data_IF_744038351256
#
_entry.id   IF_744038351256
#
_cell.length_a   1.000
_cell.length_b   1.000
_cell.length_c   1.000
_cell.angle_alpha   90.00
_cell.angle_beta   90.00
_cell.angle_gamma   90.00
#
_symmetry.space_group_name_H-M   'P 1'
#
loop_
_entity.id
_entity.type
_entity.pdbx_description
1 polymer ?
#
# COMPACT_ATOMS: atom_id res chain seq x y z
N UNK A 1 9.86 -10.68 7.42
CA UNK A 1 11.72 -9.65 7.36
C UNK A 1 11.21 -8.78 7.09
N UNK A 2 10.18 -8.45 5.87
CA UNK A 2 9.94 -6.99 5.74
C UNK A 2 9.02 -6.13 6.19
N UNK A 3 7.87 -7.04 7.10
CA UNK A 3 6.95 -5.90 7.77
C UNK A 3 6.54 -6.48 8.78
N UNK A 4 7.11 -7.47 9.14
CA UNK A 4 7.10 -7.77 10.74
C UNK A 4 7.83 -8.22 11.56
N UNK A 5 8.68 -7.85 12.91
CA UNK A 5 7.81 -7.60 13.65
C UNK A 5 7.49 -6.01 13.67
N UNK A 6 6.13 -5.88 13.93
CA UNK A 6 6.18 -4.20 13.58
C UNK A 6 7.02 -3.39 14.87
N UNK A 7 6.75 -3.96 16.11
CA UNK A 7 8.09 -3.12 17.02
C UNK A 7 8.98 -4.09 16.88
N UNK A 8 10.63 -3.46 17.62
CA UNK A 8 11.36 -4.22 18.20
C UNK A 8 11.41 -4.73 18.81
N UNK A 9 11.52 -6.25 18.35
CA UNK A 9 11.96 -7.68 19.00
C UNK A 9 13.20 -8.05 19.30
N UNK A 10 13.26 -8.04 20.59
CA UNK A 10 14.67 -8.71 21.00
C UNK A 10 15.19 -8.05 22.25
N UNK A 11 16.89 -8.05 22.61
CA UNK A 11 17.18 -7.13 23.71
C UNK A 11 17.69 -5.98 23.09
N UNK A 12 17.61 -4.62 23.28
CA UNK A 12 17.81 -3.72 23.30
C UNK A 12 19.05 -2.92 24.32
N UNK A 13 20.15 -3.59 23.81
CA UNK A 13 21.37 -3.47 24.09
C UNK A 13 21.72 -1.99 23.41
N UNK A 14 22.21 -2.43 22.30
CA UNK A 14 21.91 -1.43 20.96
C UNK A 14 21.50 -1.57 19.75
N UNK A 15 20.75 -0.71 19.55
CA UNK A 15 20.34 -0.56 17.99
C UNK A 15 20.86 1.01 17.33
N UNK A 16 21.53 0.35 16.05
CA UNK A 16 21.34 1.36 14.89
C UNK A 16 20.39 2.00 14.64
N UNK A 17 20.52 3.38 14.51
CA UNK A 17 19.51 4.69 13.72
C UNK A 17 19.08 4.25 12.29
N UNK A 18 17.65 3.92 11.81
CA UNK A 18 17.08 3.48 10.41
C UNK A 18 16.60 2.18 10.62
N UNK A 19 18.01 1.55 11.16
CA UNK A 19 18.03 0.10 11.06
C UNK A 19 17.61 -1.14 11.43
N UNK A 20 17.19 -2.38 10.91
CA UNK A 20 16.11 -2.67 11.64
C UNK A 20 16.19 -4.04 12.48
N UNK A 21 17.92 -4.20 12.74
CA UNK A 21 18.68 -4.74 13.60
C UNK A 21 19.15 -4.26 14.48
N UNK A 22 19.01 -4.48 15.45
CA UNK A 22 19.83 -4.32 17.10
C UNK A 22 20.91 -5.71 17.48
N UNK A 23 22.16 -5.49 17.62
CA UNK A 23 22.64 -6.37 17.93
C UNK A 23 21.73 -7.81 18.83
N UNK A 24 20.62 -7.99 19.40
CA UNK A 24 20.28 -9.21 20.01
C UNK A 24 18.70 -8.80 19.58
N UNK A 25 18.16 -8.13 18.14
CA UNK A 25 17.03 -8.44 18.19
C UNK A 25 16.65 -7.69 16.94
N UNK A 26 15.52 -7.51 16.08
CA UNK A 26 15.39 -7.27 14.99
C UNK A 26 13.75 -6.10 14.85
N UNK A 27 13.43 -5.70 14.02
CA UNK A 27 12.47 -5.23 13.55
C UNK A 27 12.02 -5.30 11.92
N UNK A 28 10.70 -5.37 11.86
CA UNK A 28 10.32 -5.59 10.10
C UNK A 28 10.89 -3.96 9.33
N UNK A 29 11.42 -4.20 8.53
CA UNK A 29 12.26 -3.27 7.51
C UNK A 29 11.48 -1.88 7.26
N UNK A 30 9.88 -2.31 7.05
CA UNK A 30 9.07 -0.81 6.90
C UNK A 30 8.87 -0.57 8.30
N UNK A 31 7.89 -0.86 9.12
CA UNK A 31 8.09 -0.50 10.65
C UNK A 31 9.24 0.63 11.25
N UNK A 32 10.55 0.25 10.36
CA UNK A 32 11.70 0.76 11.11
C UNK A 32 11.87 2.19 10.05
N UNK A 33 11.65 2.15 9.20
CA UNK A 33 11.57 3.10 8.01
C UNK A 33 10.15 3.78 7.92
N UNK A 34 8.94 4.05 9.14
CA UNK A 34 7.76 4.64 8.50
C UNK A 34 8.07 6.07 8.46
N UNK A 35 8.42 6.51 9.52
CA UNK A 35 8.83 7.95 9.19
C UNK A 35 9.08 8.65 7.53
N UNK A 36 10.51 8.14 7.00
CA UNK A 36 10.92 8.08 5.70
C UNK A 36 9.80 8.50 4.89
N UNK A 37 8.88 6.51 4.38
CA UNK A 37 7.99 6.30 3.96
C UNK A 37 6.77 7.04 3.94
N UNK A 38 6.70 7.58 5.17
CA UNK A 38 5.39 8.22 5.51
C UNK A 38 5.57 9.42 4.68
N UNK A 39 6.57 10.69 5.14
CA UNK A 39 6.76 11.75 4.68
C UNK A 39 6.49 11.60 2.90
N UNK A 40 7.73 10.22 2.21
CA UNK A 40 7.61 10.22 0.78
C UNK A 40 5.83 10.11 0.21
N UNK A 41 4.55 9.55 1.24
CA UNK A 41 3.75 8.94 0.70
C UNK A 41 3.32 10.59 0.62
N UNK A 42 3.13 11.28 2.02
CA UNK A 42 2.48 12.62 2.20
C UNK A 42 2.60 13.36 0.79
N UNK A 43 3.52 13.52 0.60
CA UNK A 43 4.59 14.47 -0.57
C UNK A 43 3.39 13.83 -1.75
N UNK A 44 3.52 12.73 -2.27
CA UNK A 44 2.76 12.31 -3.51
C UNK A 44 1.77 12.47 -3.13
N UNK A 45 0.57 12.30 -2.24
CA UNK A 45 -0.62 13.03 -2.13
C UNK A 45 -1.26 14.06 -2.28
N UNK A 46 -0.44 14.86 -1.52
CA UNK A 46 -0.57 16.25 -1.66
C UNK A 46 0.11 17.34 -2.73
N UNK A 47 1.54 16.79 -3.49
CA UNK A 47 1.69 17.71 -4.23
C UNK A 47 1.35 17.49 -5.65
N UNK A 48 0.74 15.76 -5.91
CA UNK A 48 0.50 15.46 -7.27
C UNK A 48 -1.40 14.65 -7.24
N UNK A 49 -1.65 14.54 -6.57
CA UNK A 49 -3.03 13.30 -6.38
C UNK A 49 -4.27 14.16 -6.29
N UNK A 50 -4.10 15.04 -4.59
CA UNK A 50 -5.33 15.44 -3.86
C UNK A 50 -5.39 17.02 -3.61
N UNK A 51 -6.32 17.74 -3.70
CA UNK A 51 -6.32 19.22 -3.49
C UNK A 51 -7.36 19.04 -2.95
N UNK A 52 -7.48 19.49 -1.25
CA UNK A 52 -8.33 19.84 -0.48
C UNK A 52 -9.62 20.76 -0.84
N UNK A 53 -9.37 21.85 -1.35
CA UNK A 53 -10.39 23.01 -1.83
C UNK A 53 -11.06 22.21 -3.14
N UNK A 54 -10.79 21.09 -4.21
CA UNK A 54 -11.36 20.72 -4.90
C UNK A 54 -12.64 19.54 -4.55
N UNK A 55 -11.99 18.91 -3.47
CA UNK A 55 -12.54 18.26 -3.16
C UNK A 55 -13.39 18.70 -1.79
N UNK A 56 -13.55 19.51 -0.93
CA UNK A 56 -14.44 19.94 -0.51
C UNK A 56 -15.34 20.88 -0.68
N UNK A 57 -15.06 21.65 -2.07
CA UNK A 57 -16.00 22.04 -3.36
C UNK A 57 -17.61 21.03 -3.62
N UNK A 58 -17.16 19.72 -3.85
CA UNK A 58 -18.03 18.81 -3.82
C UNK A 58 -19.28 18.94 -2.66
N UNK A 59 -18.98 19.29 -1.45
CA UNK A 59 -19.57 19.27 -0.36
C UNK A 59 -20.86 20.49 -0.83
N UNK A 60 -21.76 19.87 -0.50
CA UNK A 60 -23.01 21.11 -0.51
C UNK A 60 -23.80 21.37 0.62
N UNK A 61 -23.04 22.70 0.97
CA UNK A 61 -23.49 23.18 2.27
C UNK A 61 -24.14 23.58 2.79
N UNK A 62 -25.53 23.31 2.26
CA UNK A 62 -26.92 23.79 2.65
C UNK A 62 -27.40 21.96 3.07
N UNK A 63 -26.96 20.99 2.76
CA UNK A 63 -27.08 19.75 3.39
C UNK A 63 -26.30 19.40 4.21
N UNK A 64 -24.73 19.81 4.30
CA UNK A 64 -24.05 19.60 5.27
C UNK A 64 -24.20 20.09 6.48
N UNK A 65 -24.80 21.44 6.30
CA UNK A 65 -25.05 22.57 7.12
C UNK A 65 -26.61 21.72 8.24
N UNK A 66 -27.39 21.14 7.80
CA UNK A 66 -27.89 20.91 8.05
C UNK A 66 -28.15 19.50 8.66
N UNK A 67 -27.39 18.84 8.36
CA UNK A 67 -26.69 17.04 9.18
C UNK A 67 -25.72 17.75 10.39
N UNK A 68 -25.21 18.82 10.46
CA UNK A 68 -24.32 19.32 11.08
C UNK A 68 -25.29 19.83 11.96
N UNK A 69 -26.26 20.94 11.84
CA UNK A 69 -27.22 21.90 12.50
C UNK A 69 -27.61 21.22 14.22
N UNK A 70 -27.83 19.53 14.21
CA UNK A 70 -28.92 18.73 15.85
C UNK A 70 -26.91 19.12 16.62
N UNK A 71 -25.52 18.86 16.35
CA UNK A 71 -24.71 18.45 17.24
C UNK A 71 -24.27 20.27 17.61
N UNK A 72 -24.02 21.02 16.45
CA UNK A 72 -23.83 22.55 16.65
C UNK A 72 -25.19 22.84 18.20
N UNK A 73 -26.29 22.70 17.58
CA UNK A 73 -27.42 22.86 18.74
C UNK A 73 -27.58 22.21 20.31
N UNK A 74 -26.86 21.35 20.23
CA UNK A 74 -26.44 20.21 21.56
C UNK A 74 -25.06 21.26 22.00
N UNK A 75 -24.51 20.83 21.54
CA UNK A 75 -22.97 21.64 21.39
C UNK A 75 -23.15 23.58 22.36
N UNK A 76 -23.95 24.31 21.49
CA UNK A 76 -23.91 25.48 22.27
C UNK A 76 -25.19 25.05 23.44
N UNK A 77 -26.06 24.39 23.28
CA UNK A 77 -26.98 24.39 24.81
C UNK A 77 -25.97 23.56 26.00
N UNK A 78 -25.48 22.72 25.46
CA UNK A 78 -24.67 22.34 26.54
C UNK A 78 -23.24 23.09 27.10
N UNK A 79 -22.79 23.78 26.61
CA UNK A 79 -21.47 25.08 26.54
C UNK A 79 -21.91 26.29 26.95
N UNK A 80 -23.26 27.00 26.27
CA UNK A 80 -23.74 28.30 26.32
C UNK A 80 -24.97 28.17 27.37
N UNK A 81 -25.62 27.41 27.53
CA UNK A 81 -26.81 27.51 27.90
C UNK A 81 -27.98 28.00 26.99
N UNK A 82 -29.27 27.58 27.58
CA UNK A 82 -30.62 27.17 26.71
C UNK A 82 -31.33 28.68 26.40
N UNK A 83 -30.51 29.72 27.23
CA UNK A 83 -30.93 31.40 26.63
C UNK A 83 -30.07 31.50 25.16
N UNK A 84 -29.07 31.24 24.98
CA UNK A 84 -28.44 31.06 23.36
C UNK A 84 -28.75 30.20 22.66
N UNK A 85 -28.76 28.72 23.16
CA UNK A 85 -29.82 27.64 22.23
C UNK A 85 -30.99 28.71 21.50
N UNK A 86 -31.61 29.27 22.31
CA UNK A 86 -33.26 29.68 22.08
C UNK A 86 -32.49 30.99 21.15
N UNK A 87 -31.93 31.68 21.24
CA UNK A 87 -31.70 32.82 20.23
C UNK A 87 -30.97 32.23 19.23
N UNK A 88 -30.03 31.56 19.20
CA UNK A 88 -29.49 30.67 17.81
C UNK A 88 -30.43 29.69 16.71
N UNK A 89 -30.71 28.85 17.94
CA UNK A 89 -32.01 28.31 16.77
C UNK A 89 -32.30 28.87 15.73
N UNK A 90 -32.99 30.03 15.41
CA UNK A 90 -33.25 30.65 14.26
C UNK A 90 -32.35 31.17 12.85
N UNK A 91 -31.41 30.99 13.69
CA UNK A 91 -30.45 31.68 12.71
C UNK A 91 -29.00 30.77 12.19
N UNK A 92 -29.36 29.94 12.98
CA UNK A 92 -27.78 28.52 13.11
C UNK A 92 -28.33 28.28 11.41
N UNK A 93 -29.79 27.71 11.08
CA UNK A 93 -30.01 27.20 9.60
C UNK A 93 -29.46 27.81 8.47
N UNK A 94 -29.54 28.86 8.72
CA UNK A 94 -29.22 30.23 8.04
C UNK A 94 -27.52 30.43 7.82
N UNK A 95 -27.09 30.42 8.95
CA UNK A 95 -25.71 30.89 9.14
C UNK A 95 -24.86 29.71 8.55
N UNK A 96 -24.98 28.37 9.09
CA UNK A 96 -24.26 27.63 8.95
C UNK A 96 -23.38 27.08 7.27
N UNK A 97 -24.75 27.41 6.20
CA UNK A 97 -24.56 27.27 5.05
C UNK A 97 -23.44 28.25 4.86
N UNK A 98 -23.27 29.77 5.08
CA UNK A 98 -22.41 30.98 4.74
C UNK A 98 -21.50 30.31 5.11
N UNK A 99 -21.25 30.04 6.29
CA UNK A 99 -19.67 29.02 7.16
C UNK A 99 -19.48 28.57 5.94
N UNK A 100 -20.32 27.07 6.34
CA UNK A 100 -19.54 26.34 5.23
C UNK A 100 -18.90 26.82 3.99
N UNK A 101 -19.66 27.61 3.40
CA UNK A 101 -19.16 28.21 2.13
C UNK A 101 -18.12 28.38 1.78
N UNK A 102 -17.47 29.51 3.15
CA UNK A 102 -16.59 29.98 3.66
C UNK A 102 -15.42 29.28 3.80
N UNK A 103 -15.40 28.47 4.38
CA UNK A 103 -15.08 27.02 4.67
C UNK A 103 -14.15 25.68 3.52
N UNK A 104 -15.13 26.16 2.38
CA UNK A 104 -14.83 25.32 1.77
C UNK A 104 -13.62 26.17 0.58
N UNK A 105 -13.51 27.46 1.05
CA UNK A 105 -12.63 28.27 0.06
C UNK A 105 -11.29 28.48 0.98
N UNK A 106 -11.35 27.96 2.42
CA UNK A 106 -10.06 28.53 2.81
C UNK A 106 -9.91 27.25 4.09
N UNK A 107 -10.46 25.89 3.26
CA UNK A 107 -10.02 24.56 4.01
C UNK A 107 -8.38 24.25 4.12
N UNK A 108 -8.07 24.83 3.40
CA UNK A 108 -5.93 24.88 3.67
C UNK A 108 -5.81 25.41 5.02
N UNK A 109 -6.49 26.39 5.27
CA UNK A 109 -6.13 27.70 6.18
C UNK A 109 -6.34 26.22 7.69
N UNK A 110 -7.48 25.52 7.68
CA UNK A 110 -7.81 24.88 8.80
C UNK A 110 -7.87 23.43 8.87
N UNK A 111 -7.69 22.47 7.39
CA UNK A 111 -7.12 21.14 7.75
C UNK A 111 -5.86 20.91 7.00
N UNK A 112 -4.57 20.58 7.72
CA UNK A 112 -3.17 20.65 7.33
C UNK A 112 -3.60 18.73 7.02
N UNK A 113 -3.83 18.48 5.41
CA UNK A 113 -3.49 17.38 4.83
C UNK A 113 -2.05 16.77 5.64
N UNK A 114 -0.75 17.37 4.88
CA UNK A 114 0.19 16.74 5.49
C UNK A 114 0.14 16.17 6.74
N UNK A 115 -0.46 16.78 7.44
CA UNK A 115 -0.44 16.12 9.34
C UNK A 115 -1.10 15.16 9.32
N UNK A 116 -2.61 15.16 8.58
CA UNK A 116 -3.57 14.01 8.75
C UNK A 116 -3.06 12.69 8.07
N UNK A 117 -2.04 12.90 7.28
CA UNK A 117 -1.57 11.73 6.56
C UNK A 117 -0.24 11.42 7.24
N UNK A 118 0.42 12.34 7.58
CA UNK A 118 1.75 11.67 7.97
C UNK A 118 1.16 11.23 9.74
N UNK A 119 0.29 11.33 10.33
CA UNK A 119 0.05 11.05 11.76
C UNK A 119 -0.83 9.65 11.67
N UNK A 120 -1.69 9.54 10.94
CA UNK A 120 -1.69 8.49 10.26
C UNK A 120 -0.73 7.11 10.49
N UNK A 121 0.03 7.63 9.65
CA UNK A 121 0.95 6.57 9.48
C UNK A 121 2.26 6.35 10.54
N UNK A 122 2.44 7.66 10.63
CA UNK A 122 3.22 7.63 12.18
C UNK A 122 2.62 6.69 13.39
N UNK A 123 1.48 7.10 14.18
CA UNK A 123 0.64 6.98 15.01
C UNK A 123 0.54 5.93 14.89
N UNK A 124 0.21 4.92 14.00
CA UNK A 124 0.39 3.24 13.84
C UNK A 124 1.10 2.63 12.23
N UNK A 125 1.82 2.49 13.12
CA UNK A 125 3.25 1.59 11.43
C UNK A 125 2.41 0.70 10.95
N UNK A 126 1.24 -0.16 11.95
CA UNK A 126 0.91 -0.96 11.13
C UNK A 126 -0.13 -0.48 10.01
N UNK A 127 -0.77 0.35 9.63
CA UNK A 127 -1.81 1.40 8.76
C UNK A 127 -0.36 0.84 7.35
N UNK A 128 0.09 1.54 7.62
CA UNK A 128 1.70 1.78 6.54
C UNK A 128 1.86 0.53 5.79
N UNK A 129 2.40 -0.84 6.82
CA UNK A 129 2.35 -1.81 6.58
C UNK A 129 0.97 -2.51 6.02
N UNK A 130 -0.01 -2.35 6.63
CA UNK A 130 -1.05 -2.89 5.60
C UNK A 130 -1.22 -2.25 4.03
N UNK A 131 -0.73 -0.69 4.03
CA UNK A 131 -1.23 -0.32 2.71
C UNK A 131 0.45 -0.87 1.69
N UNK A 132 1.70 -1.52 1.81
CA UNK A 132 2.19 -1.85 1.14
C UNK A 132 1.83 -3.40 1.21
N UNK A 133 1.22 -4.36 2.21
CA UNK A 133 1.02 -5.65 1.57
C UNK A 133 -0.78 -5.55 0.92
N UNK A 134 -1.23 -4.49 0.75
CA UNK A 134 -2.09 -4.30 0.35
C UNK A 134 -2.04 -4.48 -1.44
N UNK A 135 -1.33 -3.08 -1.46
CA UNK A 135 -0.66 -2.74 -2.74
C UNK A 135 -0.02 -3.66 -3.97
N UNK A 136 0.89 -4.06 -3.02
CA UNK A 136 2.74 -4.76 -3.28
C UNK A 136 2.05 -6.87 -3.11
N UNK A 137 0.85 -6.88 -3.43
CA UNK A 137 0.83 -8.52 -2.55
C UNK A 137 1.02 -9.45 -3.99
N UNK A 138 0.97 -8.55 -5.14
CA UNK A 138 1.10 -10.08 -6.26
C UNK A 138 2.98 -9.86 -6.57
N UNK A 139 3.27 -8.52 -6.20
CA UNK A 139 4.44 -8.11 -6.64
C UNK A 139 5.79 -9.11 -5.75
N UNK A 140 5.12 -9.19 -4.17
CA UNK A 140 5.74 -10.10 -3.32
C UNK A 140 5.14 -11.60 -3.84
N UNK A 141 3.96 -12.03 -3.97
CA UNK A 141 4.09 -13.29 -4.53
C UNK A 141 4.80 -13.53 -5.16
N UNK A 142 4.90 -12.85 -6.55
CA UNK A 142 5.84 -12.75 -7.61
C UNK A 142 6.87 -12.76 -7.11
N UNK A 143 7.87 -12.51 -6.49
CA UNK A 143 9.17 -12.74 -6.17
C UNK A 143 9.21 -13.58 -4.85
N UNK A 144 8.28 -14.25 -4.18
CA UNK A 144 8.10 -15.43 -3.31
C UNK A 144 8.34 -16.40 -4.59
N UNK A 145 7.25 -16.68 -5.82
CA UNK A 145 7.46 -17.92 -6.30
C UNK A 145 8.63 -17.86 -7.67
N UNK A 146 8.54 -16.50 -8.03
CA UNK A 146 9.76 -16.74 -9.15
C UNK A 146 11.60 -17.35 -8.53
N UNK A 147 11.39 -17.11 -7.54
CA UNK A 147 12.90 -17.69 -7.03
C UNK A 147 13.30 -19.27 -7.26
N UNK A 148 11.81 -19.85 -6.92
CA UNK A 148 12.10 -21.21 -7.68
C UNK A 148 12.29 -21.46 -9.28
N UNK A 149 12.17 -20.68 -10.04
CA UNK A 149 12.29 -20.46 -10.99
C UNK A 149 13.67 -20.09 -11.65
N UNK A 150 13.61 -18.87 -11.24
CA UNK A 150 15.21 -18.68 -11.40
C UNK A 150 16.36 -19.60 -10.78
N UNK A 151 15.80 -20.15 -9.69
CA UNK A 151 16.78 -20.97 -8.69
C UNK A 151 16.96 -22.04 -9.46
N UNK A 152 16.00 -22.65 -10.58
CA UNK A 152 16.63 -24.04 -11.12
C UNK A 152 17.29 -23.81 -11.92
N UNK A 153 17.04 -22.60 -13.01
CA UNK A 153 17.80 -22.39 -14.01
C UNK A 153 19.37 -22.38 -13.90
N UNK A 154 19.65 -21.27 -12.94
CA UNK A 154 20.38 -20.76 -12.57
C UNK A 154 21.39 -21.95 -11.86
N UNK A 155 20.50 -22.91 -11.30
CA UNK A 155 20.61 -23.92 -10.41
C UNK A 155 21.52 -24.97 -11.46
N UNK A 156 21.00 -25.02 -12.08
CA UNK A 156 21.30 -26.13 -14.13
C UNK A 156 22.60 -25.71 -14.02
N UNK A 157 22.80 -24.43 -14.16
CA UNK A 157 24.25 -23.58 -14.64
C UNK A 157 25.15 -23.42 -13.75
N UNK A 158 25.21 -23.14 -12.70
CA UNK A 158 25.68 -23.73 -11.56
C UNK A 158 26.20 -25.26 -11.48
N UNK A 159 25.67 -26.17 -11.56
CA UNK A 159 25.81 -27.48 -11.18
C UNK A 159 26.98 -27.76 -12.34
N UNK A 160 26.14 -27.30 -13.82
CA UNK A 160 26.95 -27.50 -14.80
C UNK A 160 29.02 -26.98 -14.73
N UNK A 161 28.44 -25.86 -14.15
CA UNK A 161 29.79 -25.37 -13.46
C UNK A 161 30.70 -25.97 -13.03
N UNK A 162 30.08 -26.67 -11.86
CA UNK A 162 30.77 -27.46 -10.29
C UNK A 162 30.81 -28.68 -11.20
N UNK A 163 29.97 -29.19 -12.11
CA UNK A 163 30.84 -30.50 -12.99
C UNK A 163 31.91 -30.58 -13.46
N UNK A 164 32.84 -28.96 -14.02
CA UNK A 164 33.55 -28.60 -14.76
C UNK A 164 34.65 -28.49 -13.48
N UNK A 165 34.58 -28.03 -12.36
CA UNK A 165 35.56 -27.33 -12.15
C UNK A 165 35.07 -28.21 -10.50
N UNK A 166 34.92 -29.72 -9.45
CA UNK A 166 34.31 -29.16 -8.49
C UNK A 166 35.70 -28.98 -7.34
N UNK A 167 35.59 -28.18 -7.27
CA UNK A 167 35.97 -27.42 -5.54
C UNK A 167 35.21 -27.70 -4.45
N UNK A 168 35.45 -27.50 -3.25
CA UNK A 168 34.93 -27.45 -2.26
C UNK A 168 34.59 -26.12 -2.02
N UNK A 169 34.81 -24.71 -2.26
CA UNK A 169 34.36 -23.74 -2.28
C UNK A 169 33.19 -23.26 -3.24
N UNK A 170 33.29 -24.03 -4.36
CA UNK A 170 32.34 -23.27 -5.43
C UNK A 170 30.96 -23.53 -5.61
N UNK A 171 30.84 -24.90 -4.51
CA UNK A 171 29.48 -25.00 -4.22
C UNK A 171 28.80 -23.70 -3.18
N UNK A 172 29.52 -23.04 -2.05
CA UNK A 172 29.30 -22.29 -1.14
C UNK A 172 29.39 -20.58 -2.08
N UNK A 173 30.34 -20.68 -3.00
CA UNK A 173 30.49 -19.33 -3.81
C UNK A 173 29.23 -19.41 -4.61
N UNK A 174 29.04 -20.27 -5.37
CA UNK A 174 28.23 -20.26 -6.65
C UNK A 174 27.09 -20.04 -6.17
N UNK A 175 26.39 -20.74 -4.80
CA UNK A 175 25.24 -20.78 -4.44
C UNK A 175 25.03 -19.37 -3.86
N UNK A 176 25.80 -18.05 -3.15
CA UNK A 176 25.75 -17.22 -3.46
C UNK A 176 25.61 -15.97 -3.93
N UNK A 177 26.20 -16.46 -5.61
CA UNK A 177 25.75 -15.89 -6.50
C UNK A 177 24.90 -16.34 -7.26
N UNK A 178 24.17 -17.38 -6.96
CA UNK A 178 22.92 -17.73 -7.49
C UNK A 178 21.54 -17.16 -6.91
N UNK A 179 22.16 -16.66 -5.68
CA UNK A 179 20.73 -16.34 -4.49
C UNK A 179 21.24 -14.70 -4.99
N UNK A 180 21.93 -14.24 -5.32
CA UNK A 180 22.02 -13.04 -5.31
C UNK A 180 21.61 -12.51 -6.97
N UNK A 181 21.68 -13.21 -7.71
CA UNK A 181 21.44 -13.10 -9.16
C UNK A 181 19.68 -13.00 -9.08
N UNK A 182 19.73 -14.62 -8.42
CA UNK A 182 17.76 -14.47 -8.58
C UNK A 182 17.13 -13.36 -8.06
N UNK A 183 17.47 -12.93 -7.39
CA UNK A 183 16.69 -12.05 -6.52
C UNK A 183 16.84 -10.59 -6.88
N UNK A 184 18.17 -10.17 -7.52
CA UNK A 184 18.66 -9.14 -8.39
C UNK A 184 17.69 -8.91 -9.71
N UNK A 185 17.31 -10.12 -10.54
CA UNK A 185 16.58 -10.55 -11.64
C UNK A 185 15.00 -10.45 -11.33
N UNK A 186 14.66 -11.09 -9.95
CA UNK A 186 13.31 -10.98 -9.43
C UNK A 186 12.58 -9.55 -9.31
N UNK A 187 13.19 -8.57 -8.71
CA UNK A 187 13.40 -7.37 -8.41
C UNK A 187 12.97 -6.47 -9.80
N UNK A 188 14.57 -6.68 -10.33
CA UNK A 188 14.63 -6.21 -11.74
C UNK A 188 13.09 -6.19 -12.61
N UNK A 189 12.99 -7.58 -12.81
CA UNK A 189 11.32 -7.48 -13.45
C UNK A 189 10.00 -6.74 -12.88
N UNK A 190 9.76 -6.63 -11.86
CA UNK A 190 8.44 -6.20 -11.09
C UNK A 190 8.75 -4.56 -11.31
N UNK A 191 10.04 -3.93 -11.70
CA UNK A 191 9.67 -2.69 -11.62
C UNK A 191 10.14 -2.23 -13.31
N UNK A 192 11.61 -3.22 -14.05
CA UNK A 192 11.80 -2.55 -15.40
C UNK A 192 11.18 -3.98 -16.34
N UNK A 193 10.67 -2.82 -17.69
CA UNK A 193 11.11 -1.44 -18.02
C UNK A 193 9.59 -0.97 -17.67
N UNK A 194 9.89 0.41 -17.42
CA UNK A 194 8.67 1.33 -16.74
C UNK A 194 8.13 1.51 -17.86
N UNK A 195 8.23 1.97 -18.85
CA UNK A 195 7.36 2.08 -20.27
C UNK A 195 7.35 0.35 -21.12
N UNK A 196 6.60 0.19 -21.56
CA UNK A 196 6.14 -0.90 -22.35
C UNK A 196 7.02 -1.30 -23.18
N UNK A 197 8.27 -1.91 -23.34
CA UNK A 197 9.08 -2.41 -24.43
C UNK A 197 8.33 -3.42 -25.14
N UNK A 198 8.66 -3.34 -26.63
CA UNK A 198 8.33 -4.14 -27.67
C UNK A 198 9.07 -5.13 -28.28
N UNK A 199 9.14 -6.31 -27.49
CA UNK A 199 10.33 -7.27 -28.28
C UNK A 199 9.94 -7.69 -29.43
N UNK A 200 10.69 -7.67 -30.58
CA UNK A 200 10.43 -8.36 -31.86
C UNK A 200 9.19 -8.27 -32.32
N UNK A 201 8.20 -6.82 -32.22
CA UNK A 201 6.88 -6.23 -32.47
C UNK A 201 5.65 -7.62 -32.34
N UNK A 202 6.45 -8.68 -31.53
CA UNK A 202 5.35 -9.61 -31.00
C UNK A 202 4.82 -9.60 -29.83
N UNK A 203 5.81 -8.95 -28.77
CA UNK A 203 5.42 -9.32 -27.43
C UNK A 203 5.47 -8.22 -26.48
N UNK A 204 5.03 -7.52 -26.25
CA UNK A 204 4.77 -6.55 -24.97
C UNK A 204 5.32 -7.00 -23.84
N UNK A 205 6.85 -6.03 -23.22
CA UNK A 205 7.52 -6.54 -21.45
C UNK A 205 6.83 -4.90 -20.77
N UNK A 206 6.90 -5.21 -20.03
CA UNK A 206 7.04 -4.37 -19.01
C UNK A 206 7.14 -4.53 -17.46
N UNK A 207 7.24 -3.75 -16.56
CA UNK A 207 7.81 -4.21 -15.56
C UNK A 207 6.39 -4.56 -14.29
N UNK A 208 6.07 -5.53 -13.73
CA UNK A 208 5.22 -6.21 -13.17
C UNK A 208 4.09 -5.26 -12.48
N UNK A 209 4.54 -4.05 -11.56
CA UNK A 209 4.45 -3.35 -10.85
C UNK A 209 3.97 -1.90 -11.86
N UNK A 210 4.18 -2.03 -12.56
CA UNK A 210 3.43 -0.60 -13.56
C UNK A 210 2.85 -1.04 -14.31
N UNK A 211 2.50 -2.30 -15.42
CA UNK A 211 1.37 -3.14 -16.15
C UNK A 211 -0.03 -3.36 -14.96
N UNK A 212 0.71 -3.01 -13.43
CA UNK A 212 -1.00 -3.13 -12.75
C UNK A 212 -1.29 -1.78 -12.37
N UNK A 213 -0.64 -0.74 -12.91
CA UNK A 213 -0.83 0.85 -12.18
C UNK A 213 -2.46 1.09 -12.60
N UNK A 214 -2.79 0.49 -12.78
CA UNK A 214 -4.48 0.76 -12.45
C UNK A 214 -5.43 -0.37 -11.53
N UNK A 215 -4.69 -1.63 -11.70
CA UNK A 215 -5.13 -2.29 -10.50
C UNK A 215 -4.90 -1.27 -8.89
N UNK A 216 -3.20 -0.95 -8.86
CA UNK A 216 -2.67 -0.66 -7.60
C UNK A 216 -2.96 0.77 -7.21
N UNK A 217 -3.70 1.77 -8.34
CA UNK A 217 -4.38 3.24 -8.12
C UNK A 217 -5.82 2.69 -7.11
N UNK A 218 -6.37 1.89 -7.71
CA UNK A 218 -7.79 1.62 -7.27
C UNK A 218 -7.41 0.84 -5.57
N UNK A 219 -6.82 0.19 -5.58
CA UNK A 219 -6.24 -0.59 -4.42
C UNK A 219 -5.43 0.66 -3.25
N UNK A 220 -4.80 1.62 -3.53
CA UNK A 220 -4.51 2.88 -3.14
C UNK A 220 -5.57 3.93 -2.36
N UNK A 221 -6.67 4.11 -3.96
CA UNK A 221 -7.38 5.05 -3.22
C UNK A 221 -8.76 4.37 -2.30
N UNK A 222 -8.85 3.60 -2.59
CA UNK A 222 -9.81 3.09 -1.30
C UNK A 222 -9.28 2.19 0.13
N UNK A 223 -7.55 1.82 0.11
CA UNK A 223 -6.88 1.76 1.66
C UNK A 223 -7.05 3.41 2.05
N UNK A 224 -6.88 4.24 1.24
CA UNK A 224 -6.49 5.61 1.71
C UNK A 224 -7.60 6.07 2.37
N UNK A 225 -8.60 6.15 1.63
CA UNK A 225 -10.44 6.50 2.20
C UNK A 225 -10.41 6.02 3.35
N UNK A 226 -10.74 4.77 3.01
CA UNK A 226 -11.27 3.99 3.95
C UNK A 226 -9.90 3.75 5.81
N UNK A 227 -8.78 3.99 5.41
CA UNK A 227 -7.97 4.06 6.50
C UNK A 227 -7.27 5.16 7.33
N UNK A 228 -7.27 6.00 6.13
CA UNK A 228 -6.65 7.36 6.58
C UNK A 228 -7.13 8.44 6.33
N UNK A 229 -7.61 8.90 5.39
CA UNK A 229 -8.46 10.15 4.78
C UNK A 229 -9.75 10.00 4.84
N UNK A 230 -10.10 9.37 6.34
CA UNK A 230 -11.94 9.50 6.61
C UNK A 230 -12.21 10.52 7.08
N UNK A 231 -13.88 10.58 7.01
CA UNK A 231 -14.30 11.63 7.49
C UNK A 231 -14.25 11.97 8.75
N UNK A 232 -13.96 10.92 9.74
CA UNK A 232 -13.80 11.06 11.07
C UNK A 232 -12.18 12.01 11.04
N UNK A 233 -11.21 11.16 10.70
CA UNK A 233 -9.83 11.81 10.94
C UNK A 233 -9.96 13.35 10.41
N UNK A 234 -10.61 13.59 9.00
CA UNK A 234 -10.51 14.65 8.76
C UNK A 234 -11.20 15.52 9.76
N UNK A 235 -12.44 15.70 10.12
CA UNK A 235 -13.41 16.47 11.13
C UNK A 235 -12.39 16.71 12.64
N UNK A 236 -11.22 15.60 12.95
CA UNK A 236 -11.03 15.14 14.04
C UNK A 236 -9.59 16.51 13.65
N UNK A 237 -9.09 16.37 13.08
CA UNK A 237 -7.82 17.25 12.29
C UNK A 237 -8.13 18.74 12.66
N UNK A 238 -9.47 19.23 11.94
CA UNK A 238 -10.17 20.29 12.06
C UNK A 238 -10.29 21.32 13.39
N UNK A 239 -11.06 20.06 14.17
CA UNK A 239 -11.01 20.68 15.19
C UNK A 239 -10.15 20.44 16.10
N UNK A 240 -9.02 20.07 15.73
CA UNK A 240 -7.69 19.69 16.50
C UNK A 240 -7.19 21.50 17.43
N UNK A 241 -6.72 21.21 18.06
CA UNK A 241 -6.14 22.57 18.90
C UNK A 241 -7.12 23.44 20.14
N UNK A 242 -8.71 23.33 19.73
CA UNK A 242 -9.49 23.75 20.54
C UNK A 242 -10.03 25.31 20.16
N UNK A 243 -9.95 25.79 21.22
CA UNK A 243 -9.67 27.57 20.98
C UNK A 243 -8.23 28.29 20.79
N UNK A 244 -7.39 27.44 20.58
CA UNK A 244 -5.96 27.97 19.81
C UNK A 244 -5.93 27.39 18.48
N UNK A 245 -7.01 26.43 18.24
CA UNK A 245 -6.64 25.74 16.70
C UNK A 245 -7.51 26.88 15.56
N UNK A 246 -7.41 26.42 14.18
CA UNK A 246 -7.29 26.81 13.32
C UNK A 246 -8.53 27.08 12.86
N UNK A 247 -9.84 25.89 12.98
CA UNK A 247 -11.01 26.35 13.32
C UNK A 247 -11.66 27.08 13.82
N UNK A 248 -10.75 27.44 15.20
CA UNK A 248 -11.56 28.66 16.06
C UNK A 248 -11.21 29.68 15.44
N UNK A 249 -10.21 29.66 15.11
CA UNK A 249 -9.36 30.95 14.50
C UNK A 249 -10.35 31.51 13.07
N UNK A 250 -10.90 30.70 12.71
CA UNK A 250 -11.25 30.21 10.74
C UNK A 250 -12.95 31.15 11.49
N UNK A 251 -13.54 30.79 12.19
CA UNK A 251 -14.80 30.88 12.96
C UNK A 251 -15.05 32.25 13.01
N UNK A 252 -13.82 32.80 14.14
CA UNK A 252 -13.28 34.28 15.07
C UNK A 252 -13.25 34.83 13.46
N UNK A 253 -12.94 34.73 12.58
CA UNK A 253 -12.81 35.63 11.27
C UNK A 253 -14.26 35.84 10.65
N UNK A 254 -14.66 34.87 10.58
CA UNK A 254 -15.76 34.96 9.62
C UNK A 254 -17.25 35.32 9.70
N UNK A 255 -17.21 35.59 11.26
CA UNK A 255 -18.55 36.32 12.17
C UNK A 255 -18.19 37.61 11.86
N UNK A 256 -19.43 38.64 11.40
CA UNK A 256 -19.01 40.32 11.29
C UNK A 256 -19.97 40.25 12.69
N UNK A 257 -20.21 40.10 13.59
CA UNK A 257 -20.53 40.35 14.92
C UNK A 257 -19.58 39.86 16.50
N UNK A 258 -19.62 40.32 17.33
CA UNK A 258 -18.44 40.24 18.40
C UNK A 258 -19.54 39.19 19.60
N UNK A 259 -18.79 37.76 18.80
CA UNK A 259 -19.72 36.36 19.04
C UNK A 259 -18.97 36.05 20.81
N UNK A 260 -19.52 36.04 21.82
CA UNK A 260 -18.71 35.18 22.83
C UNK A 260 -17.73 34.04 22.30
N UNK A 261 -16.52 34.04 22.75
CA UNK A 261 -15.49 32.93 22.83
C UNK A 261 -16.37 31.73 22.57
N UNK A 262 -17.01 31.65 23.80
CA UNK A 262 -18.13 30.10 24.42
C UNK A 262 -18.87 29.79 23.00
N UNK A 263 -19.39 30.22 22.24
CA UNK A 263 -19.94 29.96 21.21
C UNK A 263 -19.17 29.27 19.85
N UNK A 264 -18.11 29.83 19.37
CA UNK A 264 -17.03 29.68 18.88
C UNK A 264 -16.61 27.81 19.40
N UNK A 265 -16.29 28.22 20.89
CA UNK A 265 -15.45 26.74 21.35
C UNK A 265 -16.78 25.78 21.17
N UNK A 266 -17.73 26.01 21.41
CA UNK A 266 -19.16 24.95 21.47
C UNK A 266 -19.09 24.76 20.12
N UNK A 267 -19.17 25.28 18.91
CA UNK A 267 -18.80 24.98 16.89
C UNK A 267 -17.89 23.90 17.17
N UNK A 268 -16.72 24.58 17.83
CA UNK A 268 -15.30 23.58 17.25
C UNK A 268 -15.70 22.29 17.98
N UNK A 269 -16.07 21.82 19.33
CA UNK A 269 -16.22 21.14 20.05
C UNK A 269 -17.93 20.06 19.70
N UNK A 270 -18.41 20.99 18.78
CA UNK A 270 -19.86 20.27 18.00
C UNK A 270 -18.57 19.23 17.05
N UNK A 271 -17.89 19.75 16.08
CA UNK A 271 -16.94 19.32 15.20
C UNK A 271 -16.13 17.94 15.55
N UNK A 272 -15.60 18.25 16.70
CA UNK A 272 -14.71 17.38 17.74
C UNK A 272 -16.03 15.92 18.54
N UNK A 273 -16.89 16.37 18.58
CA UNK A 273 -18.07 15.01 18.75
C UNK A 273 -18.53 14.52 17.77
N UNK A 274 -19.09 15.39 16.74
CA UNK A 274 -18.92 14.52 15.56
C UNK A 274 -18.24 13.83 15.09
N UNK A 275 -16.63 13.96 15.23
CA UNK A 275 -15.56 13.10 14.60
C UNK A 275 -15.68 11.81 15.56
N UNK A 276 -15.42 11.92 16.98
CA UNK A 276 -15.52 10.93 17.66
C UNK A 276 -16.33 9.82 18.31
N UNK A 277 -17.96 10.59 17.44
CA UNK A 277 -18.90 9.56 18.05
C UNK A 277 -19.48 9.30 16.65
N UNK A 278 -18.95 8.38 15.28
CA UNK A 278 -19.24 8.16 14.15
C UNK A 278 -20.65 7.51 13.85
N UNK A 279 -21.31 6.60 15.35
CA UNK A 279 -22.45 5.84 15.48
C UNK A 279 -23.42 7.17 15.68
N UNK A 280 -23.12 8.17 16.52
CA UNK A 280 -24.27 8.99 16.82
C UNK A 280 -24.57 10.20 15.72
N UNK A 281 -23.45 10.34 14.36
CA UNK A 281 -23.56 10.73 13.85
C UNK A 281 -23.26 10.59 11.82
N UNK A 282 -23.89 9.06 11.81
CA UNK A 282 -23.52 8.31 11.01
C UNK A 282 -23.91 8.95 9.36
N UNK A 283 -25.05 9.83 9.53
CA UNK A 283 -25.31 10.54 8.16
C UNK A 283 -24.55 11.58 7.85
N UNK A 284 -23.76 12.31 8.66
CA UNK A 284 -22.43 13.62 8.44
C UNK A 284 -21.44 12.72 7.97
N UNK A 285 -20.84 11.27 8.91
CA UNK A 285 -19.85 10.22 7.96
C UNK A 285 -20.17 9.87 6.48
N UNK A 286 -21.17 9.46 6.36
CA UNK A 286 -21.87 8.91 5.45
C UNK A 286 -22.00 9.86 4.37
N UNK A 287 -22.12 11.17 4.25
CA UNK A 287 -22.30 12.05 3.18
C UNK A 287 -21.18 12.70 2.73
N UNK A 288 -19.86 12.83 4.25
CA UNK A 288 -18.81 14.04 3.91
C UNK A 288 -17.86 12.22 3.23
N UNK A 289 -17.62 11.52 3.68
CA UNK A 289 -17.06 10.30 3.10
C UNK A 289 -17.39 9.82 1.42
N UNK A 290 -18.71 10.01 1.10
CA UNK A 290 -19.19 9.70 -0.20
C UNK A 290 -18.99 11.01 -0.95
N UNK A 291 -19.14 12.11 -0.76
CA UNK A 291 -19.22 13.53 -1.18
C UNK A 291 -17.54 14.02 -1.91
N UNK A 292 -16.71 13.78 -1.08
CA UNK A 292 -14.99 13.97 -0.78
C UNK A 292 -14.44 13.03 -2.05
N UNK A 293 -15.31 11.97 -2.19
CA UNK A 293 -14.89 10.72 -3.10
C UNK A 293 -13.25 10.80 -2.86
N UNK A 294 -12.59 10.70 -2.53
CA UNK A 294 -11.34 10.53 -2.00
C UNK A 294 -10.67 9.60 -2.60
N UNK A 295 -11.35 8.40 -2.80
CA UNK A 295 -11.26 6.91 -3.68
C UNK A 295 -10.30 7.12 -5.14
N UNK A 296 -11.82 7.67 -5.31
CA UNK A 296 -11.68 7.84 -7.12
C UNK A 296 -10.68 8.89 -7.54
N UNK A 297 -10.98 10.01 -6.41
CA UNK A 297 -10.06 11.38 -6.72
C UNK A 297 -8.63 10.72 -6.73
N UNK A 298 -7.87 9.87 -5.90
CA UNK A 298 -6.50 9.45 -6.02
C UNK A 298 -6.50 8.35 -6.97
N UNK A 299 -7.25 7.33 -6.97
CA UNK A 299 -7.02 6.12 -8.52
C UNK A 299 -6.93 6.86 -9.76
N UNK A 300 -7.66 7.70 -9.48
CA UNK A 300 -7.74 8.83 -11.14
C UNK A 300 -6.11 9.54 -11.41
N UNK A 301 -5.95 10.30 -10.07
CA UNK A 301 -4.95 11.13 -10.47
C UNK A 301 -3.50 9.89 -10.37
N UNK A 302 -3.29 8.51 -9.89
CA UNK A 302 -2.45 7.47 -10.18
C UNK A 302 -2.50 7.08 -11.59
N UNK A 303 -3.95 6.77 -11.97
CA UNK A 303 -3.97 6.40 -13.77
C UNK A 303 -3.30 7.54 -14.44
N UNK A 304 -3.32 8.41 -14.27
CA UNK A 304 -2.98 9.74 -14.98
C UNK A 304 -1.81 9.85 -15.65
N UNK A 305 -0.93 9.37 -14.38
CA UNK A 305 0.56 9.40 -14.56
C UNK A 305 0.96 8.68 -15.75
N UNK A 306 2.02 9.00 -16.54
CA UNK A 306 2.80 8.43 -16.91
C UNK A 306 3.48 7.12 -16.03
N UNK A 307 3.39 5.67 -16.67
CA UNK A 307 4.48 4.54 -16.07
C UNK A 307 6.00 4.86 -15.35
N UNK A 308 6.36 6.14 -15.99
CA UNK A 308 7.74 6.28 -15.32
C UNK A 308 7.42 7.40 -13.85
N UNK A 309 6.13 8.27 -14.20
CA UNK A 309 6.04 9.03 -12.85
C UNK A 309 4.98 8.22 -11.72
N UNK A 310 4.59 6.89 -12.20
CA UNK A 310 4.02 6.61 -11.28
C UNK A 310 4.94 5.00 -10.35
N UNK A 311 6.38 4.93 -11.57
CA UNK A 311 7.29 4.41 -10.81
C UNK A 311 7.85 5.04 -9.94
N UNK A 312 8.38 6.25 -10.40
CA UNK A 312 8.93 7.43 -9.57
C UNK A 312 8.33 7.79 -8.45
N UNK A 313 6.87 7.34 -7.99
CA UNK A 313 6.36 8.16 -6.90
C UNK A 313 6.50 6.54 -5.78
N UNK A 314 6.75 5.28 -6.51
CA UNK A 314 5.72 4.25 -5.44
C UNK A 314 7.60 3.30 -5.24
N UNK A 315 8.16 3.60 -6.25
CA UNK A 315 9.82 2.49 -6.30
C UNK A 315 10.79 3.46 -5.85
N UNK A 316 10.87 4.22 -5.29
CA UNK A 316 11.85 5.08 -4.00
C UNK A 316 11.06 4.74 -2.19
N UNK A 317 10.08 3.99 -2.42
CA UNK A 317 9.41 3.44 -1.62
C UNK A 317 9.81 2.46 -0.94
N UNK A 318 10.00 1.54 -2.28
CA UNK A 318 10.39 0.01 -2.22
C UNK A 318 11.95 -0.33 -2.30
N UNK A 319 12.74 0.75 -2.96
CA UNK A 319 14.28 1.03 -3.22
C UNK A 319 14.93 1.23 -1.75
N UNK A 320 14.35 1.25 -0.56
CA UNK A 320 14.70 1.01 0.70
C UNK A 320 14.95 -0.04 1.27
N UNK A 321 14.40 -1.15 0.29
CA UNK A 321 14.62 -2.79 1.15
C UNK A 321 15.44 -3.57 0.02
N UNK A 322 15.51 -2.98 -1.03
CA UNK A 322 16.31 -4.02 -2.19
C UNK A 322 17.55 -4.38 -2.08
N UNK A 323 18.47 -3.87 -1.55
CA UNK A 323 19.73 -4.10 -0.95
C UNK A 323 19.53 -5.10 -0.16
N UNK A 324 18.86 -5.04 0.81
CA UNK A 324 19.04 -5.86 2.06
C UNK A 324 18.37 -7.36 1.75
N UNK A 325 17.15 -7.54 1.07
CA UNK A 325 16.83 -8.38 0.06
C UNK A 325 17.77 -9.34 -1.26
N UNK A 326 18.37 -8.31 -2.09
CA UNK A 326 19.36 -8.98 -2.56
C UNK A 326 20.25 -9.54 -1.54
N UNK A 327 21.26 -8.95 -0.68
CA UNK A 327 22.24 -9.49 0.01
C UNK A 327 21.68 -10.93 1.16
N UNK A 328 19.80 -10.80 1.62
CA UNK A 328 20.06 -11.92 2.14
C UNK A 328 19.64 -13.24 1.51
N UNK A 329 19.38 -12.63 -0.04
CA UNK A 329 19.33 -14.18 -0.96
C UNK A 329 21.14 -14.56 -1.11
N UNK A 330 21.99 -13.89 -1.46
CA UNK A 330 23.47 -13.91 -1.18
C UNK A 330 23.42 -14.59 0.24
N UNK A 331 23.15 -14.33 1.13
CA UNK A 331 23.68 -14.98 2.33
C UNK A 331 22.88 -16.45 3.04
N UNK A 332 21.94 -16.61 2.06
CA UNK A 332 20.79 -17.85 2.59
C UNK A 332 21.59 -18.67 1.04
N UNK A 333 21.91 -18.40 0.13
CA UNK A 333 22.89 -19.25 -1.21
C UNK A 333 23.74 -19.30 -0.65
N UNK A 334 24.78 -18.95 0.06
CA UNK A 334 25.82 -19.54 0.64
C UNK A 334 25.64 -20.59 1.61
N UNK A 335 24.72 -20.44 2.71
CA UNK A 335 24.38 -21.18 3.82
C UNK A 335 24.43 -22.51 3.12
N UNK A 336 23.19 -22.52 2.04
CA UNK A 336 22.42 -23.80 1.09
C UNK A 336 23.97 -24.33 0.20
N UNK A 337 24.62 -23.65 0.07
CA UNK A 337 26.41 -24.27 -0.60
C UNK A 337 26.96 -24.79 0.00
N UNK A 338 26.97 -24.39 1.30
CA UNK A 338 27.85 -24.62 2.46
C UNK A 338 27.30 -26.09 3.12
N UNK A 339 25.84 -26.09 3.15
CA UNK A 339 25.23 -26.89 3.59
C UNK A 339 24.95 -28.55 2.77
N UNK A 340 25.39 -27.85 1.34
CA UNK A 340 25.33 -28.86 0.06
C UNK A 340 27.23 -29.73 -0.02
N UNK A 341 28.33 -28.87 0.73
CA UNK A 341 29.29 -28.83 0.91
C UNK A 341 29.74 -29.91 1.51
N UNK A 342 29.04 -30.10 3.12
CA UNK A 342 29.21 -30.86 4.03
C UNK A 342 28.63 -31.70 3.68
N UNK A 343 27.06 -31.89 3.36
CA UNK A 343 26.64 -33.12 3.33
C UNK A 343 26.79 -34.03 2.02
N UNK A 344 28.10 -33.79 1.77
CA UNK A 344 28.74 -34.75 0.86
C UNK A 344 28.94 -34.62 -0.69
N UNK A 345 28.20 -33.33 -1.20
CA UNK A 345 28.82 -33.02 -2.07
C UNK A 345 30.29 -32.26 -2.71
N UNK A 346 30.69 -32.24 -1.61
CA UNK A 346 32.27 -32.11 -1.93
C UNK A 346 33.22 -32.71 -2.03
N UNK A 347 34.21 -32.84 -2.71
CA UNK A 347 35.65 -33.78 -2.68
C UNK A 347 35.44 -34.80 -4.04
N UNK A 348 36.26 -35.27 -3.97
CA UNK A 348 36.73 -36.37 -5.35
C UNK A 348 35.82 -37.76 -5.31
N UNK A 349 34.84 -38.07 -4.77
CA UNK A 349 33.33 -38.65 -4.73
C UNK A 349 32.00 -38.24 -4.95
N UNK A 350 31.86 -36.60 -5.03
CA UNK A 350 31.12 -35.77 -5.36
C UNK A 350 30.01 -35.83 -6.60
N UNK A 351 30.55 -36.57 -7.44
CA UNK A 351 30.16 -36.04 -8.99
C UNK A 351 29.73 -37.88 -8.97
N UNK A 352 29.77 -39.08 -8.20
CA UNK A 352 29.10 -39.85 -8.89
C UNK A 352 28.26 -40.33 -7.39
N UNK A 353 28.57 -39.51 -6.26
CA UNK A 353 26.77 -39.16 -5.17
C UNK A 353 25.60 -38.52 -5.80
N UNK A 354 26.42 -37.39 -6.60
CA UNK A 354 25.12 -36.24 -7.25
C UNK A 354 24.75 -36.99 -8.16
N UNK A 355 25.02 -37.65 -8.92
CA UNK A 355 24.21 -38.97 -10.20
C UNK A 355 23.39 -39.74 -9.46
N UNK A 356 24.00 -40.24 -8.56
CA UNK A 356 23.19 -41.09 -7.44
C UNK A 356 21.65 -40.77 -6.57
N UNK A 357 21.73 -39.44 -5.80
CA UNK A 357 20.72 -38.78 -5.85
C UNK A 357 20.13 -38.16 -6.79
N UNK A 358 20.43 -37.67 -8.19
CA UNK A 358 19.67 -37.53 -9.61
C UNK A 358 18.68 -38.60 -9.96
N UNK A 359 19.33 -39.78 -9.82
CA UNK A 359 18.98 -41.29 -10.47
C UNK A 359 17.61 -41.38 -9.20
N UNK A 360 17.75 -41.34 -7.96
CA UNK A 360 16.70 -41.28 -6.86
C UNK A 360 16.02 -40.57 -6.52
N UNK A 361 16.03 -38.90 -7.35
CA UNK A 361 14.99 -38.28 -7.23
C UNK A 361 14.07 -38.71 -8.32
N UNK A 362 14.11 -38.48 -9.71
CA UNK A 362 13.90 -38.81 -10.77
C UNK A 362 13.04 -39.89 -10.64
N UNK A 363 13.50 -40.95 -10.12
CA UNK A 363 12.82 -42.15 -9.67
C UNK A 363 11.50 -42.21 -8.79
N UNK A 364 11.61 -41.31 -7.75
CA UNK A 364 10.36 -41.07 -6.96
C UNK A 364 9.85 -40.21 -7.51
N UNK A 365 10.05 -39.21 -8.10
CA UNK A 365 8.90 -38.57 -8.77
C UNK A 365 8.56 -38.94 -10.05
N UNK A 366 9.31 -39.71 -10.60
CA UNK A 366 8.24 -40.90 -11.56
C UNK A 366 7.42 -42.02 -10.73
N UNK A 367 7.60 -42.33 -9.91
CA UNK A 367 6.57 -43.13 -8.92
C UNK A 367 5.28 -42.61 -8.19
N UNK A 368 5.83 -40.99 -8.57
CA UNK A 368 4.52 -40.21 -7.29
C UNK A 368 3.58 -40.31 -8.94
N UNK A 369 4.42 -39.63 -9.94
CA UNK A 369 3.28 -39.56 -11.28
C UNK A 369 2.50 -40.45 -11.40
N UNK A 370 2.95 -41.88 -11.72
CA UNK A 370 2.94 -42.74 -12.14
C UNK A 370 1.33 -43.24 -10.96
N UNK A 371 1.92 -42.90 -9.42
CA UNK A 371 0.78 -43.08 -8.88
C UNK A 371 -0.59 -42.33 -8.80
N UNK A 372 -0.08 -40.98 -9.38
CA UNK A 372 -1.07 -40.18 -9.36
C UNK A 372 -1.90 -40.19 -10.72
N UNK A 373 -1.41 -40.63 -11.63
CA UNK A 373 -2.10 -40.90 -12.64
C UNK A 373 -3.03 -42.39 -12.65
N UNK A 374 -2.17 -43.55 -11.86
CA UNK A 374 -3.47 -44.54 -11.62
C UNK A 374 -4.61 -44.03 -10.46
N UNK A 375 -4.07 -43.23 -9.91
CA UNK A 375 -5.36 -42.87 -8.46
C UNK A 375 -6.26 -41.93 -9.71
N UNK A 376 -5.69 -41.13 -10.35
CA UNK A 376 -7.21 -40.34 -11.03
C UNK A 376 -7.86 -41.40 -12.30
N UNK A 377 -7.05 -42.66 -12.62
CA UNK A 377 -7.75 -43.24 -13.45
C UNK A 377 -8.80 -44.32 -12.35
N UNK A 378 -8.66 -44.21 -11.28
CA UNK A 378 -9.06 -45.39 -10.23
C UNK A 378 -10.05 -44.71 -9.33
N UNK A 379 -9.81 -43.67 -8.78
CA UNK A 379 -10.71 -43.13 -8.25
C UNK A 379 -11.84 -42.13 -8.96
N UNK A 380 -13.55 -42.35 -8.46
CA UNK A 380 -14.43 -41.40 -8.80
C UNK A 380 -14.23 -39.65 -8.75
N UNK A 381 -13.99 -38.14 -9.81
CA UNK A 381 -14.27 -37.33 -9.60
C UNK A 381 -14.69 -37.12 -8.21
N UNK A 382 -14.13 -36.71 -7.12
CA UNK A 382 -14.95 -35.82 -6.33
C UNK A 382 -15.15 -34.33 -6.79
N UNK A 383 -16.52 -34.16 -6.66
CA UNK A 383 -17.02 -33.11 -7.72
C UNK A 383 -16.75 -31.56 -6.37
N UNK A 384 -15.69 -31.46 -7.02
CA UNK A 384 -15.36 -29.88 -6.50
C UNK A 384 -16.00 -28.61 -6.55
N UNK A 385 -16.99 -28.46 -6.12
CA UNK A 385 -17.68 -27.05 -6.17
C UNK A 385 -16.97 -26.02 -6.78
N UNK A 386 -17.76 -25.37 -7.88
CA UNK A 386 -17.16 -24.11 -8.75
C UNK A 386 -16.47 -23.37 -7.43
N UNK A 387 -14.87 -23.01 -7.67
CA UNK A 387 -13.90 -22.24 -7.29
C UNK A 387 -14.57 -21.03 -8.30
N UNK A 388 -15.21 -19.84 -7.74
CA UNK A 388 -15.00 -18.80 -8.30
C UNK A 388 -13.74 -18.36 -9.39
N UNK A 389 -14.07 -18.04 -10.68
CA UNK A 389 -13.45 -17.83 -11.38
C UNK A 389 -12.99 -16.18 -11.19
N UNK A 390 -11.92 -16.77 -10.28
CA UNK A 390 -10.74 -15.52 -10.16
C UNK A 390 -10.03 -15.19 -11.60
N UNK A 391 -10.16 -13.95 -12.18
CA UNK A 391 -9.51 -13.73 -13.37
C UNK A 391 -8.20 -13.51 -13.22
N UNK A 392 -7.49 -14.44 -13.03
CA UNK A 392 -6.12 -14.23 -12.86
C UNK A 392 -5.39 -13.17 -13.78
N UNK A 393 -4.89 -11.73 -13.48
CA UNK A 393 -4.14 -11.07 -14.66
C UNK A 393 -2.59 -11.48 -13.90
N UNK A 394 -1.93 -12.00 -14.45
CA UNK A 394 -0.55 -12.70 -13.76
C UNK A 394 0.29 -12.49 -15.21
N UNK A 395 0.31 -11.86 -16.04
CA UNK A 395 1.00 -12.17 -16.99
C UNK A 395 1.87 -10.51 -17.16
N UNK A 396 3.39 -10.70 -17.12
CA UNK A 396 4.30 -9.88 -18.06
C UNK A 396 4.77 -9.46 -18.81
N UNK A 397 4.08 -10.51 -20.08
CA UNK A 397 3.63 -10.61 -21.12
C UNK A 397 2.07 -10.65 -22.11
N UNK A 398 2.26 -9.30 -22.91
CA UNK A 398 0.96 -9.00 -23.42
C UNK A 398 0.82 -9.16 -24.88
N UNK A 399 -0.11 -9.93 -25.48
CA UNK A 399 -0.31 -10.47 -26.77
C UNK A 399 -0.41 -8.97 -27.56
N UNK A 400 -0.11 -8.63 -28.35
CA UNK A 400 -0.89 -7.13 -29.10
C UNK A 400 -2.19 -7.38 -29.35
N UNK A 401 -3.05 -8.15 -29.09
CA UNK A 401 -4.36 -8.48 -29.93
C UNK A 401 -5.50 -8.41 -28.82
N UNK A 402 -5.14 -8.40 -27.61
CA UNK A 402 -5.63 -8.20 -26.59
C UNK A 402 -6.25 -6.61 -26.37
N UNK A 403 -4.91 -5.55 -26.53
CA UNK A 403 -5.06 -4.49 -26.29
C UNK A 403 -6.33 -3.36 -27.34
N UNK A 404 -6.29 -4.81 -28.59
CA UNK A 404 -7.05 -3.85 -29.32
C UNK A 404 -8.05 -4.00 -29.23
N UNK A 405 -8.73 -4.99 -28.27
CA UNK A 405 -10.34 -4.84 -27.71
C UNK A 405 -10.21 -4.14 -26.29
N UNK A 406 -8.97 -3.93 -25.51
CA UNK A 406 -9.23 -2.84 -24.06
C UNK A 406 -9.23 -1.61 -25.03
N UNK A 407 -8.86 -1.35 -25.62
CA UNK A 407 -8.50 -0.22 -26.06
C UNK A 407 -10.36 0.94 -26.72
N UNK A 408 -10.55 -0.54 -27.41
CA UNK A 408 -12.18 -0.04 -27.69
C UNK A 408 -13.31 0.20 -26.99
N UNK A 409 -12.77 -0.38 -25.88
CA UNK A 409 -13.95 -0.29 -24.36
C UNK A 409 -14.23 1.14 -23.77
N UNK A 410 -12.85 1.54 -24.39
CA UNK A 410 -12.62 2.94 -23.57
C UNK A 410 -12.72 4.04 -24.76
N UNK A 411 -14.21 3.93 -25.27
CA UNK A 411 -14.73 5.17 -25.92
C UNK A 411 -14.53 6.41 -25.50
N UNK A 412 -13.85 7.32 -25.78
CA UNK A 412 -13.80 9.03 -24.92
C UNK A 412 -15.51 9.07 -25.18
N UNK A 413 -16.02 10.00 -24.30
CA UNK A 413 -17.69 10.40 -23.81
C UNK A 413 -17.87 11.48 -24.95
N UNK A 414 -18.11 11.65 -26.07
CA UNK A 414 -18.29 12.39 -27.29
C UNK A 414 -19.40 13.62 -26.25
N UNK A 415 -19.28 14.70 -26.03
CA UNK A 415 -19.53 15.57 -25.20
C UNK A 415 -20.08 16.60 -26.47
N UNK A 416 -21.01 16.15 -26.40
CA UNK A 416 -22.34 17.15 -27.67
C UNK A 416 -23.27 18.09 -26.40
#
# INVERSE_FOLDING_TARGET
MLFYPIEYFGINLKRWDDTPYGMFGWQGVVPTKTEIMAKRLVRIVTDKLLSLEEAFARLDPVKLGKLLLPAVQESVEANCGEAWSWLLRPVLPLLLPHILTSLQREIDQVLDLEDVVLSAFVRDKAVLVDLFQKVGRVELLFLVNSGFGFGFFLGLAQMAAWAAHPASWTLPAAGALVGYVTNWIAIRMIFEPAEPVNVLGLIEVQGLFESRQVEVSDEFGDFMQSRVLTARELLKDMASGGDDGDLFRFLRRQLPYPIPSSILSAAVSAIADVADNPLKYPAVHSYVNEQLDIRETLARGLKRLSPKEFEDLLHPVFQEDEVTLIATGGVLGFGAGALQTKLGWGGPAAVPRAIGTMLFTLATSLMIYVQQEYEAQHDPPLASKERPHLRRRETILRPTNELAEVAAQYTPYDYR
#
